data_IF_298051679563
#
_entry.id   IF_298051679563
#
_cell.length_a   1.000
_cell.length_b   1.000
_cell.length_c   1.000
_cell.angle_alpha   90.00
_cell.angle_beta   90.00
_cell.angle_gamma   90.00
#
_symmetry.space_group_name_H-M   'P 1'
#
loop_
_entity.id
_entity.type
_entity.pdbx_description
1 polymer ?
#
# COMPACT_ATOMS: atom_id res chain seq x y z
N UNK A 1 -10.23 10.26 -5.57
CA UNK A 1 -9.47 11.05 -6.12
C UNK A 1 -8.84 10.75 -7.01
N UNK A 2 -8.50 11.18 -8.21
CA UNK A 2 -7.59 10.56 -9.63
C UNK A 2 -7.01 11.22 -9.95
N UNK A 3 -6.12 11.07 -10.41
CA UNK A 3 -4.96 11.59 -11.13
C UNK A 3 -4.52 10.49 -12.21
N UNK A 4 -4.93 11.01 -13.85
CA UNK A 4 -4.91 10.31 -14.85
C UNK A 4 -4.40 11.15 -15.67
N UNK A 5 -3.20 10.54 -16.21
CA UNK A 5 -2.04 11.08 -17.32
C UNK A 5 -1.95 12.59 -17.22
N UNK A 6 -1.77 13.37 -15.83
CA UNK A 6 -1.30 14.09 -14.84
C UNK A 6 0.44 13.61 -14.74
N UNK A 7 1.38 13.78 -15.19
CA UNK A 7 2.71 13.63 -15.51
C UNK A 7 3.10 15.04 -14.69
N UNK A 8 3.95 14.70 -13.68
CA UNK A 8 4.81 15.96 -12.80
C UNK A 8 3.52 16.17 -11.64
N UNK A 9 1.80 15.13 -11.66
CA UNK A 9 1.06 16.14 -10.90
C UNK A 9 1.75 16.11 -9.21
N UNK A 10 1.47 16.68 -8.32
CA UNK A 10 1.77 16.86 -6.94
C UNK A 10 0.85 17.02 -5.90
N UNK A 11 0.52 16.41 -5.18
CA UNK A 11 -0.44 16.41 -4.02
C UNK A 11 0.22 16.67 -2.77
N UNK A 12 -0.07 17.64 -1.82
CA UNK A 12 0.54 18.17 -0.59
C UNK A 12 -0.12 18.68 0.37
N UNK A 13 0.35 17.99 1.44
CA UNK A 13 -0.50 18.06 2.86
C UNK A 13 -1.71 18.38 2.83
N UNK A 14 -2.07 17.38 2.17
CA UNK A 14 -3.48 16.83 2.19
C UNK A 14 -4.40 15.88 2.97
N UNK A 15 -5.38 16.08 3.63
CA UNK A 15 -6.49 14.99 4.34
C UNK A 15 -7.29 14.53 3.63
N UNK A 16 -7.47 13.48 3.51
CA UNK A 16 -8.04 12.73 2.22
C UNK A 16 -8.96 10.88 3.18
N UNK A 17 -10.03 11.75 3.51
CA UNK A 17 -11.06 10.98 4.37
C UNK A 17 -12.35 10.20 4.20
N UNK A 18 -12.56 10.90 2.99
CA UNK A 18 -13.95 11.67 2.61
C UNK A 18 -14.76 9.96 1.96
N UNK A 19 -15.65 9.43 2.38
CA UNK A 19 -16.72 8.59 2.29
C UNK A 19 -17.26 9.29 0.95
N UNK A 20 -17.77 8.18 -0.45
CA UNK A 20 -18.44 8.90 -1.06
C UNK A 20 -19.97 8.34 -1.05
N UNK A 21 -20.92 9.30 -0.41
CA UNK A 21 -22.08 8.63 0.13
C UNK A 21 -23.29 7.86 -1.49
N UNK A 22 -22.74 8.19 -2.33
CA UNK A 22 -23.35 7.94 -3.89
C UNK A 22 -22.54 6.90 -4.43
N UNK A 23 -21.43 6.59 -3.69
CA UNK A 23 -20.70 4.74 -4.63
C UNK A 23 -19.84 4.68 -2.94
N UNK A 24 -21.26 3.84 -2.19
CA UNK A 24 -20.28 3.38 -1.12
C UNK A 24 -19.03 2.40 -1.23
N UNK A 25 -18.90 1.90 -2.53
CA UNK A 25 -18.42 0.88 -2.83
C UNK A 25 -16.82 1.59 -3.69
N UNK A 26 -16.38 2.55 -3.54
CA UNK A 26 -15.25 3.12 -3.67
C UNK A 26 -13.86 2.06 -3.69
N UNK A 27 -13.60 1.55 -5.08
CA UNK A 27 -12.56 0.75 -5.32
C UNK A 27 -11.12 1.16 -4.69
N UNK A 28 -10.78 2.81 -4.72
CA UNK A 28 -9.84 3.51 -4.22
C UNK A 28 -10.24 4.46 -3.50
N UNK A 29 -9.27 5.25 -2.50
CA UNK A 29 -9.19 6.87 -2.39
C UNK A 29 -8.11 7.25 -3.17
N UNK A 30 -7.53 7.02 -3.69
CA UNK A 30 -6.54 7.83 -4.53
C UNK A 30 -6.30 6.77 -5.62
N UNK A 31 -7.00 7.35 -6.61
CA UNK A 31 -6.43 6.22 -8.54
C UNK A 31 -5.21 7.18 -9.05
N UNK A 32 -3.63 6.60 -9.11
CA UNK A 32 -2.75 7.40 -9.75
C UNK A 32 -2.66 6.36 -11.03
N UNK A 33 -2.94 6.96 -12.63
CA UNK A 33 -3.36 6.00 -13.50
C UNK A 33 -2.20 6.87 -14.80
N UNK A 34 -1.73 6.25 -15.01
CA UNK A 34 -0.73 6.66 -16.61
C UNK A 34 -0.02 7.96 -16.54
N UNK A 35 0.59 8.32 -15.13
CA UNK A 35 1.25 9.75 -14.79
C UNK A 35 2.34 9.27 -14.00
N UNK A 36 3.31 9.73 -14.87
CA UNK A 36 4.72 9.99 -14.03
C UNK A 36 5.18 11.06 -13.84
N UNK A 37 6.36 10.50 -13.03
CA UNK A 37 6.75 11.69 -11.83
C UNK A 37 5.75 12.47 -10.66
N UNK A 38 4.68 11.26 -10.25
CA UNK A 38 3.49 12.38 -9.42
C UNK A 38 4.16 11.90 -8.09
N UNK A 39 4.05 13.15 -7.65
CA UNK A 39 4.63 13.00 -6.15
C UNK A 39 3.29 13.76 -4.69
N UNK A 40 3.36 12.70 -4.12
CA UNK A 40 2.22 13.13 -2.87
C UNK A 40 3.25 13.34 -1.31
N UNK A 41 3.17 14.23 -0.98
CA UNK A 41 3.85 14.77 0.46
C UNK A 41 3.00 15.26 1.47
N UNK A 42 3.39 14.57 2.41
CA UNK A 42 2.87 15.12 3.85
C UNK A 42 1.22 14.76 4.07
N UNK A 43 0.92 14.10 3.28
CA UNK A 43 -0.38 13.65 3.26
C UNK A 43 -1.09 12.60 3.94
N UNK A 44 -2.38 12.64 4.53
CA UNK A 44 -3.00 11.60 4.91
C UNK A 44 -4.16 11.08 4.65
N UNK A 45 -4.48 9.58 4.44
CA UNK A 45 -4.74 8.68 3.72
C UNK A 45 -6.05 7.65 4.60
N UNK A 46 -7.32 7.65 4.58
CA UNK A 46 -8.03 7.18 5.35
C UNK A 46 -8.30 6.02 4.86
N UNK A 47 -8.44 4.87 4.69
CA UNK A 47 -9.29 3.83 4.00
C UNK A 47 -10.08 2.57 5.04
N UNK A 48 -11.29 2.97 4.42
CA UNK A 48 -12.17 2.39 5.79
C UNK A 48 -12.86 0.44 4.97
N UNK A 49 -13.71 0.14 5.56
CA UNK A 49 -14.68 -0.84 5.25
C UNK A 49 -14.98 -1.03 3.64
N UNK A 50 -15.32 0.00 3.37
CA UNK A 50 -15.81 0.55 2.29
C UNK A 50 -14.90 0.87 1.39
N UNK A 51 -13.67 0.29 1.27
CA UNK A 51 -12.70 0.94 0.14
C UNK A 51 -12.16 -0.22 -0.29
N UNK A 52 -11.87 -0.77 -1.57
CA UNK A 52 -10.78 -1.76 -1.70
C UNK A 52 -9.26 -1.46 -1.47
N UNK A 53 -8.58 -0.15 -2.06
CA UNK A 53 -7.40 -0.11 -1.73
C UNK A 53 -7.29 1.46 -1.21
N UNK A 54 -6.27 2.10 -0.32
CA UNK A 54 -6.13 3.38 -0.07
C UNK A 54 -5.53 4.25 -1.50
N UNK A 55 -4.54 3.37 -1.74
CA UNK A 55 -3.84 4.35 -3.21
C UNK A 55 -3.94 2.63 -3.85
N UNK A 56 -4.59 3.39 -5.48
CA UNK A 56 -3.89 2.31 -6.42
C UNK A 56 -2.99 3.43 -7.80
N UNK A 57 -2.14 2.57 -7.80
CA UNK A 57 -1.22 2.95 -8.73
C UNK A 57 -0.81 1.96 -9.91
N UNK A 58 -1.41 2.79 -11.08
CA UNK A 58 -1.01 2.11 -12.57
C UNK A 58 -0.72 2.58 -13.62
N UNK A 59 0.48 2.02 -13.97
CA UNK A 59 1.15 2.18 -15.38
C UNK A 59 2.09 3.60 -15.02
N UNK A 60 2.61 3.91 -13.43
CA UNK A 60 2.42 5.37 -13.36
C UNK A 60 3.95 4.96 -12.20
N UNK A 61 4.98 6.44 -12.17
CA UNK A 61 6.34 6.63 -11.51
C UNK A 61 5.65 7.48 -10.16
N UNK A 62 5.52 6.83 -9.16
CA UNK A 62 5.19 7.81 -8.18
C UNK A 62 6.25 7.99 -6.90
N UNK A 63 6.14 8.80 -6.05
CA UNK A 63 6.90 9.31 -4.78
C UNK A 63 6.12 9.59 -4.05
N UNK A 64 6.05 8.77 -2.52
CA UNK A 64 5.59 9.11 -1.57
C UNK A 64 6.09 9.75 -0.38
N UNK A 65 6.29 10.95 0.27
CA UNK A 65 7.31 11.28 1.17
C UNK A 65 6.47 11.83 2.21
N UNK A 66 6.63 11.47 3.66
CA UNK A 66 6.01 10.96 5.01
C UNK A 66 4.41 11.25 4.21
N UNK A 67 3.96 10.47 3.56
CA UNK A 67 2.48 10.18 3.64
C UNK A 67 2.42 8.71 5.09
N UNK A 68 0.83 9.19 5.66
CA UNK A 68 0.17 8.43 6.73
C UNK A 68 -1.10 7.61 6.24
N UNK A 69 -0.55 6.79 5.90
CA UNK A 69 -1.89 5.67 5.14
C UNK A 69 -2.56 4.89 6.09
N UNK A 70 -4.01 4.69 6.49
CA UNK A 70 -3.95 3.63 7.34
C UNK A 70 -5.37 3.07 6.29
N UNK A 71 -5.54 2.21 6.23
CA UNK A 71 -6.51 0.74 5.77
C UNK A 71 -6.82 0.17 6.67
N UNK A 72 -8.07 0.45 7.22
CA UNK A 72 -9.03 -0.73 8.53
C UNK A 72 -9.90 -0.96 8.18
N UNK A 73 -10.24 -2.62 8.21
CA UNK A 73 -11.36 -3.28 7.76
C UNK A 73 -11.52 -4.36 8.80
N UNK A 74 -12.65 -3.74 9.85
CA UNK A 74 -13.08 -4.47 11.17
C UNK A 74 -14.54 -5.21 10.78
N UNK A 75 -15.12 -5.00 9.46
CA UNK A 75 -16.68 -5.40 9.10
C UNK A 75 -16.05 -6.64 8.36
N UNK A 76 -16.68 -7.72 9.01
CA UNK A 76 -16.55 -9.00 8.28
C UNK A 76 -17.53 -9.62 7.13
N UNK A 77 -18.06 -8.34 6.42
CA UNK A 77 -18.94 -8.56 5.87
C UNK A 77 -18.48 -8.11 4.38
N UNK A 78 -17.04 -6.90 4.27
CA UNK A 78 -16.97 -6.36 3.41
C UNK A 78 -15.29 -7.09 3.17
N UNK A 79 -14.93 -6.90 1.55
CA UNK A 79 -14.04 -7.55 0.88
C UNK A 79 -12.74 -7.22 1.27
N UNK A 80 -11.59 -7.53 0.58
CA UNK A 80 -10.12 -7.24 0.93
C UNK A 80 -10.36 -5.54 0.81
N UNK A 81 -8.84 -5.53 1.85
CA UNK A 81 -8.74 -4.11 2.27
C UNK A 81 -6.99 -3.73 1.69
N UNK A 82 -6.74 -2.97 0.78
CA UNK A 82 -5.33 -2.79 0.49
C UNK A 82 -4.45 -1.71 0.77
N UNK A 83 -3.44 -1.18 1.15
CA UNK A 83 -3.31 0.13 1.53
C UNK A 83 -2.60 0.87 0.14
N UNK A 84 -1.45 -0.26 -0.34
CA UNK A 84 -0.99 0.48 -1.92
C UNK A 84 -1.44 -1.10 -2.96
N UNK A 85 -2.13 -0.10 -3.37
CA UNK A 85 -1.73 -1.32 -4.74
C UNK A 85 -1.28 -0.89 -5.99
N UNK A 86 -0.38 -1.74 -6.75
CA UNK A 86 0.59 -1.29 -7.85
C UNK A 86 0.31 -2.03 -8.80
N UNK A 87 0.25 -1.47 -10.40
CA UNK A 87 0.22 -2.76 -11.71
C UNK A 87 1.65 -1.97 -12.31
N UNK A 88 2.43 -2.54 -13.11
CA UNK A 88 3.19 -1.71 -13.80
C UNK A 88 3.86 -0.61 -13.08
N UNK A 89 4.04 -0.34 -12.07
CA UNK A 89 4.50 0.59 -11.28
C UNK A 89 5.91 0.69 -10.71
N UNK A 90 6.07 2.05 -10.46
CA UNK A 90 7.66 2.52 -9.66
C UNK A 90 7.27 2.94 -8.75
N UNK A 91 7.31 2.81 -7.56
CA UNK A 91 6.95 3.67 -6.41
C UNK A 91 8.45 3.57 -5.42
N UNK A 92 8.05 5.21 -4.75
CA UNK A 92 9.31 5.45 -4.06
C UNK A 92 8.82 6.02 -3.08
N UNK A 93 9.00 5.52 -1.59
CA UNK A 93 8.74 5.90 -0.40
C UNK A 93 9.49 6.49 0.69
N UNK A 94 9.92 7.39 1.15
CA UNK A 94 10.82 7.76 1.72
C UNK A 94 9.84 8.46 3.39
N UNK A 95 9.96 7.86 4.30
CA UNK A 95 9.08 8.34 5.11
C UNK A 95 7.81 7.59 5.41
N UNK A 96 6.92 8.51 6.36
CA UNK A 96 5.83 7.94 7.01
C UNK A 96 5.30 6.85 7.56
N UNK A 97 3.77 6.45 7.40
CA UNK A 97 3.72 5.28 8.42
C UNK A 97 2.55 5.04 7.52
N UNK A 98 2.78 3.17 7.31
CA UNK A 98 1.25 2.70 6.89
C UNK A 98 1.15 1.84 7.72
N UNK A 99 -0.47 1.58 7.90
CA UNK A 99 -0.92 0.84 8.85
C UNK A 99 -2.39 0.03 7.92
N UNK A 100 -1.74 -1.49 8.13
CA UNK A 100 -3.02 -2.09 8.16
C UNK A 100 -3.54 -2.86 9.00
N UNK A 101 -5.10 -3.07 8.95
CA UNK A 101 -6.00 -3.67 10.10
C UNK A 101 -6.78 -4.65 9.61
N UNK A 102 -7.25 -5.77 10.03
CA UNK A 102 -8.30 -6.59 9.58
C UNK A 102 -8.80 -7.37 10.73
N UNK A 103 -10.05 -7.82 10.63
CA UNK A 103 -10.92 -8.97 11.77
C UNK A 103 -10.97 -10.04 11.04
N UNK A 104 -11.36 -10.34 10.33
CA UNK A 104 -11.34 -11.66 9.49
C UNK A 104 -11.39 -11.54 7.77
N UNK A 105 -11.02 -10.48 6.84
CA UNK A 105 -11.02 -10.59 5.50
C UNK A 105 -9.46 -10.09 5.23
N UNK A 106 -8.71 -11.21 3.78
CA UNK A 106 -7.58 -10.55 3.62
C UNK A 106 -7.10 -8.94 3.74
N UNK A 107 -6.20 -8.86 3.95
CA UNK A 107 -5.37 -7.00 4.19
C UNK A 107 -4.07 -6.95 3.87
N UNK A 108 -3.76 -6.00 2.74
CA UNK A 108 -2.28 -6.12 2.56
C UNK A 108 -1.83 -5.01 2.65
N UNK A 109 -0.85 -4.43 3.21
CA UNK A 109 -0.17 -3.06 3.06
C UNK A 109 0.01 -2.81 1.60
N UNK A 110 0.73 -3.63 1.12
CA UNK A 110 1.50 -3.24 0.01
C UNK A 110 0.98 -4.77 -1.07
N UNK A 111 0.23 -4.58 -2.12
CA UNK A 111 0.23 -5.30 -3.16
C UNK A 111 0.66 -4.81 -4.56
N UNK A 112 1.77 -5.57 -5.05
CA UNK A 112 2.88 -5.19 -6.48
C UNK A 112 2.49 -6.54 -7.17
N UNK A 113 1.85 -6.31 -8.67
CA UNK A 113 2.24 -6.66 -9.81
C UNK A 113 2.87 -6.22 -11.12
N UNK A 114 4.00 -6.96 -11.13
CA UNK A 114 4.67 -6.33 -12.27
C UNK A 114 5.42 -4.70 -11.83
N UNK A 115 5.68 -4.66 -10.57
CA UNK A 115 5.93 -3.28 -10.19
C UNK A 115 7.35 -3.29 -9.35
N UNK A 116 8.04 -2.45 -9.07
CA UNK A 116 8.74 -2.15 -8.33
C UNK A 116 8.59 -1.16 -7.17
N UNK A 117 8.82 -1.42 -5.47
CA UNK A 117 8.47 -0.98 -4.42
C UNK A 117 10.15 -0.68 -3.69
N UNK A 118 10.51 1.27 -3.71
CA UNK A 118 11.08 1.30 -2.31
C UNK A 118 11.14 2.05 -1.21
N UNK A 119 11.25 1.42 -0.71
CA UNK A 119 11.24 2.44 1.02
C UNK A 119 12.19 2.24 1.59
N UNK A 120 11.91 4.05 2.13
CA UNK A 120 13.03 4.15 3.30
C UNK A 120 12.40 4.96 4.64
N UNK A 121 12.85 4.64 5.67
CA UNK A 121 13.03 5.65 6.71
C UNK A 121 11.19 5.27 7.02
N UNK A 122 10.77 4.16 7.16
CA UNK A 122 8.98 4.32 7.35
C UNK A 122 8.88 2.95 8.40
N UNK A 123 7.41 3.43 8.82
CA UNK A 123 6.54 2.69 9.56
C UNK A 123 5.94 2.24 9.14
N UNK A 124 5.93 0.56 9.41
CA UNK A 124 4.97 0.03 8.49
C UNK A 124 4.09 -1.38 10.32
N UNK A 125 2.98 -0.69 10.41
CA UNK A 125 2.56 -1.47 11.00
C UNK A 125 0.73 -2.60 10.60
N UNK A 126 1.07 -3.35 11.17
CA UNK A 126 0.08 -5.00 10.27
C UNK A 126 -0.78 -5.44 11.75
N UNK A 127 -2.03 -5.78 11.76
CA UNK A 127 -2.86 -6.09 12.37
C UNK A 127 -3.81 -6.99 12.14
N UNK A 128 -4.19 -8.26 12.99
CA UNK A 128 -4.56 -9.09 12.39
C UNK A 128 -4.83 -10.44 11.58
N UNK A 129 -4.94 -11.34 11.77
CA UNK A 129 -4.53 -13.09 10.85
C UNK A 129 -4.56 -12.81 9.93
N UNK A 130 -5.52 -11.87 8.94
CA UNK A 130 -5.30 -12.04 7.57
C UNK A 130 -5.32 -10.71 6.63
N UNK A 131 -3.75 -10.07 8.28
CA UNK A 131 -3.17 -8.81 7.74
C UNK A 131 -1.91 -9.26 7.12
N UNK A 132 -1.38 -8.89 5.81
CA UNK A 132 -0.49 -9.03 5.14
C UNK A 132 0.80 -8.12 4.73
N UNK A 133 2.01 -7.77 5.12
CA UNK A 133 2.66 -6.83 4.88
C UNK A 133 2.96 -6.31 3.32
N UNK A 134 3.43 -7.03 2.26
CA UNK A 134 3.47 -7.53 0.70
C UNK A 134 3.11 -8.98 0.32
N UNK A 135 2.37 -8.51 -0.72
CA UNK A 135 2.26 -9.53 -1.71
C UNK A 135 2.54 -8.96 -3.14
N UNK A 136 3.04 -10.02 -3.60
CA UNK A 136 4.56 -9.92 -4.72
C UNK A 136 3.48 -10.80 -5.73
N UNK A 137 3.61 -10.34 -7.27
CA UNK A 137 3.06 -10.78 -8.16
C UNK A 137 4.10 -10.24 -9.49
N UNK A 138 3.99 -11.61 -10.39
CA UNK A 138 5.00 -11.27 -11.55
C UNK A 138 6.23 -10.28 -11.77
N UNK A 139 7.10 -11.08 -11.17
CA UNK A 139 8.26 -10.18 -11.11
C UNK A 139 8.36 -9.40 -10.47
N UNK A 140 7.65 -8.63 -9.34
CA UNK A 140 7.47 -7.22 -8.02
C UNK A 140 9.01 -7.56 -7.56
N UNK A 141 9.28 -6.35 -7.31
CA UNK A 141 10.19 -6.08 -5.93
C UNK A 141 10.00 -5.41 -5.07
N UNK A 142 10.46 -5.55 -3.76
CA UNK A 142 10.16 -4.99 -2.73
C UNK A 142 11.90 -4.23 -1.90
N UNK A 143 12.09 -3.05 -2.10
CA UNK A 143 13.73 -2.93 -1.67
C UNK A 143 13.23 -2.45 -0.32
N UNK A 144 13.49 -2.43 0.88
CA UNK A 144 13.38 -1.24 2.28
C UNK A 144 14.58 -1.30 2.98
N UNK A 145 14.35 -0.12 3.12
CA UNK A 145 16.07 0.48 4.17
C UNK A 145 15.89 1.06 4.56
N UNK A 146 16.07 1.19 5.95
CA UNK A 146 16.00 1.76 7.51
C UNK A 146 14.15 1.69 8.03
N UNK A 147 13.53 0.46 7.65
CA UNK A 147 12.04 0.33 7.63
C UNK A 147 12.15 -0.31 9.11
N UNK A 148 10.93 -0.23 9.80
CA UNK A 148 10.50 -0.96 11.14
C UNK A 148 9.33 -1.16 10.48
N UNK A 149 8.86 -3.30 10.98
CA UNK A 149 7.66 -3.18 10.63
C UNK A 149 7.01 -4.12 12.00
N UNK A 150 5.86 -3.87 12.25
CA UNK A 150 5.15 -4.59 13.41
C UNK A 150 4.34 -5.64 12.89
N UNK A 151 4.15 -6.45 13.04
CA UNK A 151 2.87 -7.24 13.14
C UNK A 151 2.49 -8.04 14.35
N UNK A 152 1.33 -7.59 14.60
CA UNK A 152 0.39 -8.35 15.85
C UNK A 152 -1.06 -9.14 15.45
N UNK A 153 -1.11 -10.04 16.27
CA UNK A 153 -2.56 -10.40 16.42
C UNK A 153 -2.45 -11.88 15.46
N UNK A 154 -1.50 -11.96 14.51
CA UNK A 154 -1.32 -13.12 13.84
C UNK A 154 -1.14 -12.90 12.43
N UNK A 155 -0.58 -11.48 11.84
CA UNK A 155 -0.11 -10.43 10.84
C UNK A 155 1.11 -11.45 10.67
N UNK A 156 1.17 -11.44 9.12
CA UNK A 156 2.48 -11.95 8.43
C UNK A 156 3.52 -10.68 7.84
N UNK A 157 3.82 -10.18 8.06
CA UNK A 157 5.21 -9.33 7.67
C UNK A 157 5.29 -9.41 6.05
N UNK A 158 5.26 -10.57 5.53
CA UNK A 158 5.15 -10.93 3.64
C UNK A 158 4.34 -11.85 3.52
N UNK A 159 3.80 -11.80 2.58
CA UNK A 159 3.29 -12.97 1.81
C UNK A 159 3.60 -13.04 0.52
N UNK A 160 4.38 -14.68 0.43
CA UNK A 160 5.05 -15.20 -1.18
C UNK A 160 4.26 -15.97 -1.70
N UNK A 161 3.59 -15.47 -2.74
CA UNK A 161 3.08 -16.86 -3.78
C UNK A 161 3.68 -17.00 -4.77
N UNK A 162 4.96 -18.36 -4.74
CA UNK A 162 5.34 -18.40 -5.57
C UNK A 162 4.60 -19.24 -6.91
N UNK A 163 3.77 -18.99 -7.51
CA UNK A 163 2.97 -19.30 -8.56
C UNK A 163 2.80 -18.17 -9.64
N UNK A 164 2.94 -19.19 -11.08
CA UNK A 164 2.51 -18.12 -12.10
C UNK A 164 3.68 -17.12 -12.59
N UNK A 165 4.60 -17.79 -12.47
CA UNK A 165 5.95 -16.87 -13.12
C UNK A 165 6.54 -16.04 -12.28
N UNK A 166 6.54 -15.82 -11.24
CA UNK A 166 7.11 -15.24 -10.14
C UNK A 166 8.30 -15.50 -9.80
N UNK A 167 9.50 -16.20 -10.61
CA UNK A 167 10.59 -16.60 -10.04
C UNK A 167 12.03 -15.74 -9.90
N UNK A 168 11.14 -13.97 -10.17
CA UNK A 168 11.90 -12.95 -9.83
C UNK A 168 11.19 -12.13 -9.23
N UNK A 169 10.53 -12.08 -8.52
CA UNK A 169 9.87 -11.35 -6.76
C UNK A 169 10.81 -11.79 -5.87
N UNK A 170 10.98 -10.21 -5.03
CA UNK A 170 12.34 -10.09 -4.18
C UNK A 170 11.85 -9.53 -3.13
N UNK A 171 11.88 -9.44 -1.80
CA UNK A 171 12.03 -8.52 -0.80
C UNK A 171 13.22 -8.40 -0.80
N UNK A 172 14.08 -7.54 -0.59
CA UNK A 172 15.66 -6.94 -0.15
C UNK A 172 15.44 -5.89 1.23
N UNK A 173 15.62 -6.32 2.38
CA UNK A 173 15.73 -5.98 3.73
C UNK A 173 17.18 -5.53 3.26
N UNK A 174 17.32 -4.39 4.51
CA UNK A 174 18.70 -3.47 5.05
C UNK A 174 18.33 -2.80 6.43
N UNK A 175 19.09 -2.92 6.90
CA UNK A 175 18.94 -1.78 8.09
C UNK A 175 17.87 -1.97 8.86
N UNK A 176 17.07 -2.87 8.32
CA UNK A 176 15.32 -2.84 9.02
C UNK A 176 14.93 -3.45 10.32
N UNK A 177 13.76 -3.12 10.75
CA UNK A 177 13.42 -4.13 12.33
C UNK A 177 12.42 -4.69 11.97
N UNK A 178 12.07 -5.93 12.23
CA UNK A 178 10.77 -6.74 12.06
C UNK A 178 9.92 -7.67 13.07
N UNK A 179 9.19 -7.07 14.14
CA UNK A 179 8.36 -7.40 15.16
C UNK A 179 7.20 -8.62 14.76
N UNK A 180 6.99 -9.30 15.36
CA UNK A 180 5.63 -10.02 15.48
C UNK A 180 5.33 -10.78 17.13
N UNK A 181 4.31 -10.33 17.08
CA UNK A 181 4.14 -11.14 18.44
C UNK A 181 3.22 -12.65 18.76
#
# INVERSE_FOLDING_TARGET
>A
MDIIEKNGATLNSCVIDQSDPNNPYQSTKIQIKDSKNTTINFSQVYASSDTFSGIRIENSDVALNNVTLSASNTNNTLGNQIGIEATNATININGGRYKTETDQNTSEAFRLNNSTLNIKNTTISLDGEAATGFSLENNSAANLENVTITATNGAEAAFYDAENNNTLSAINITNSTLASD
#
